data_IF_545427662914
#
_entry.id   IF_545427662914
#
_cell.length_a   1.000
_cell.length_b   1.000
_cell.length_c   1.000
_cell.angle_alpha   90.00
_cell.angle_beta   90.00
_cell.angle_gamma   90.00
#
_symmetry.space_group_name_H-M   'P 1'
#
loop_
_entity.id
_entity.type
_entity.pdbx_description
1 polymer ?
#
# COMPACT_ATOMS: atom_id res chain seq x y z
N UNK A 1 -18.06 -19.03 -2.11
CA UNK A 1 -17.58 -19.23 -0.85
C UNK A 1 -16.04 -19.62 -1.05
N UNK A 2 -15.49 -19.26 -0.30
CA UNK A 2 -13.99 -19.72 -0.59
C UNK A 2 -14.49 -20.81 0.81
N UNK A 3 -13.42 -21.63 0.58
CA UNK A 3 -13.38 -22.86 1.74
C UNK A 3 -12.00 -22.38 2.53
N UNK A 4 -13.01 -21.99 4.41
CA UNK A 4 -12.36 -21.93 5.64
C UNK A 4 -10.89 -22.77 5.05
N UNK A 5 -9.91 -22.14 4.59
CA UNK A 5 -8.63 -23.09 4.86
C UNK A 5 -8.50 -22.92 6.49
N UNK A 6 -8.30 -23.66 7.26
CA UNK A 6 -8.19 -23.95 8.44
C UNK A 6 -6.91 -23.88 8.53
N UNK A 7 -5.73 -24.57 7.64
CA UNK A 7 -4.70 -24.23 7.68
C UNK A 7 -4.21 -23.27 7.92
N UNK A 8 -3.57 -23.08 9.72
CA UNK A 8 -3.01 -22.17 9.93
C UNK A 8 -1.56 -21.85 10.05
N UNK A 9 -1.07 -22.24 8.36
CA UNK A 9 0.40 -21.25 7.87
C UNK A 9 -0.11 -20.55 8.10
N UNK A 10 0.69 -19.26 9.04
CA UNK A 10 0.70 -17.88 9.33
C UNK A 10 1.34 -17.40 7.76
N UNK A 11 0.73 -16.57 7.24
CA UNK A 11 1.17 -16.13 5.97
C UNK A 11 2.57 -15.40 6.23
N UNK A 12 3.08 -15.30 7.43
CA UNK A 12 3.79 -14.50 7.74
C UNK A 12 5.22 -15.38 8.28
N UNK A 13 4.78 -16.81 8.10
CA UNK A 13 6.03 -17.78 8.33
C UNK A 13 7.21 -17.94 6.92
N UNK A 14 8.03 -17.46 6.93
CA UNK A 14 9.21 -17.34 5.97
C UNK A 14 9.69 -18.67 5.25
N UNK A 15 8.66 -18.76 4.07
CA UNK A 15 8.57 -19.66 2.95
C UNK A 15 10.16 -19.99 2.32
N UNK A 16 10.56 -20.97 2.65
CA UNK A 16 11.81 -21.00 2.29
C UNK A 16 12.15 -21.47 0.49
N UNK A 17 11.48 -20.99 -0.17
CA UNK A 17 11.21 -20.78 -1.64
C UNK A 17 9.90 -19.88 -2.00
N UNK A 18 10.17 -19.21 -3.03
CA UNK A 18 9.05 -18.05 -3.39
C UNK A 18 7.86 -19.00 -3.96
N UNK A 19 6.81 -19.21 -2.73
CA UNK A 19 5.74 -19.72 -3.85
C UNK A 19 5.07 -18.13 -3.90
N UNK A 20 4.01 -18.33 -5.12
CA UNK A 20 3.27 -17.18 -5.38
C UNK A 20 2.61 -16.61 -3.90
N UNK A 21 2.83 -15.54 -3.70
CA UNK A 21 1.77 -14.79 -2.62
C UNK A 21 0.93 -14.53 -2.70
N UNK A 22 0.65 -13.96 -3.92
CA UNK A 22 -1.30 -14.17 -3.64
C UNK A 22 -1.84 -15.63 -4.38
N UNK A 23 -3.27 -15.81 -4.35
CA UNK A 23 -3.58 -16.88 -4.45
C UNK A 23 -4.07 -16.97 -6.12
N UNK A 24 -3.98 -17.88 -6.71
CA UNK A 24 -3.40 -18.43 -8.63
C UNK A 24 -5.27 -18.48 -9.41
N UNK A 25 -5.98 -18.75 -8.32
CA UNK A 25 -7.39 -19.72 -8.61
C UNK A 25 -8.52 -18.48 -9.12
N UNK A 26 -8.58 -17.27 -8.35
CA UNK A 26 -9.23 -16.32 -8.72
C UNK A 26 -8.50 -14.83 -8.28
N UNK A 27 -9.29 -13.74 -9.39
CA UNK A 27 -9.19 -12.83 -9.32
C UNK A 27 -9.59 -12.19 -7.27
N UNK A 28 -8.31 -11.40 -6.79
CA UNK A 28 -9.13 -10.98 -5.10
C UNK A 28 -10.23 -10.09 -5.48
N UNK A 29 -10.28 -9.65 -6.66
CA UNK A 29 -11.81 -8.31 -6.63
C UNK A 29 -12.87 -9.17 -6.57
N UNK A 30 -12.92 -10.39 -6.80
CA UNK A 30 -13.97 -11.18 -8.05
C UNK A 30 -14.99 -10.96 -6.76
N UNK A 31 -16.42 -10.57 -7.17
CA UNK A 31 -17.62 -10.61 -6.60
C UNK A 31 -17.57 -9.11 -5.89
N UNK A 32 -16.69 -8.06 -6.12
CA UNK A 32 -16.57 -6.88 -5.43
C UNK A 32 -17.25 -5.69 -6.26
N UNK A 33 -17.92 -5.22 -6.06
CA UNK A 33 -18.21 -3.63 -6.48
C UNK A 33 -17.43 -2.54 -6.64
N UNK A 34 -16.40 -2.41 -5.19
CA UNK A 34 -15.61 -1.55 -4.49
C UNK A 34 -14.03 -2.62 -4.43
N UNK A 35 -12.87 -1.50 -4.39
CA UNK A 35 -11.84 -2.12 -4.01
C UNK A 35 -10.80 -0.67 -3.09
N UNK A 36 -10.46 -1.28 -2.06
CA UNK A 36 -9.68 -0.67 -1.36
C UNK A 36 -8.01 -1.09 -1.51
N UNK A 37 -6.83 -0.56 -1.70
CA UNK A 37 -5.82 -1.35 -1.99
C UNK A 37 -4.82 -0.19 -1.13
N UNK A 38 -4.21 -0.65 -0.09
CA UNK A 38 -3.49 -0.03 1.17
C UNK A 38 -1.84 -0.82 0.98
N UNK A 39 -1.19 -0.23 0.22
CA UNK A 39 0.26 -0.01 -0.36
C UNK A 39 1.23 0.38 0.94
N UNK A 40 1.24 -0.12 2.34
CA UNK A 40 2.24 -0.09 3.40
C UNK A 40 1.26 0.70 4.09
N UNK A 41 0.51 -0.21 4.80
CA UNK A 41 -0.49 -0.20 5.74
C UNK A 41 -0.22 0.13 7.13
N UNK A 42 1.01 0.03 7.34
CA UNK A 42 1.59 -0.09 9.28
C UNK A 42 0.38 -0.77 9.72
N UNK A 43 0.22 -0.22 11.02
CA UNK A 43 -0.66 -0.49 11.96
C UNK A 43 -2.21 -1.07 11.42
N UNK A 44 -2.49 -0.48 10.42
CA UNK A 44 -4.11 -0.83 9.64
C UNK A 44 -4.57 0.51 9.83
N UNK A 45 -4.35 1.34 10.34
CA UNK A 45 -5.21 2.48 10.47
C UNK A 45 -6.09 3.25 9.21
N UNK A 46 -5.54 2.65 7.82
CA UNK A 46 -6.34 3.50 7.03
C UNK A 46 -7.45 2.29 7.07
N UNK A 47 -7.20 1.04 6.81
CA UNK A 47 -8.21 0.25 7.06
C UNK A 47 -9.42 0.19 8.29
N UNK A 48 -9.01 0.43 8.99
CA UNK A 48 -9.75 0.58 10.67
C UNK A 48 -10.60 1.87 10.14
N UNK A 49 -10.26 3.34 9.76
CA UNK A 49 -10.56 4.67 9.25
C UNK A 49 -11.83 3.69 8.19
N UNK A 50 -11.54 3.23 7.23
CA UNK A 50 -12.21 3.09 6.14
C UNK A 50 -13.88 2.37 6.66
N UNK A 51 -13.53 1.40 7.57
CA UNK A 51 -14.53 0.66 8.05
C UNK A 51 -15.14 0.55 9.23
N UNK A 52 -13.92 1.53 10.29
CA UNK A 52 -15.10 2.12 11.34
C UNK A 52 -15.08 3.75 11.64
N UNK A 53 -15.78 4.50 10.28
CA UNK A 53 -15.37 5.49 10.25
C UNK A 53 -15.98 6.60 11.33
N UNK A 54 -17.05 6.19 12.47
CA UNK A 54 -17.75 6.43 13.70
C UNK A 54 -17.04 6.31 14.38
N UNK A 55 -15.91 5.81 14.77
CA UNK A 55 -14.69 5.87 15.91
C UNK A 55 -13.65 6.97 15.59
N UNK A 56 -13.37 7.19 14.11
CA UNK A 56 -12.60 8.30 13.40
C UNK A 56 -12.93 9.65 13.01
N UNK A 57 -14.35 10.08 13.74
CA UNK A 57 -15.01 11.65 13.37
C UNK A 57 -14.33 12.42 13.28
N UNK A 58 -12.71 12.52 14.49
CA UNK A 58 -12.08 13.95 14.33
C UNK A 58 -10.63 13.17 13.57
N UNK A 59 -10.39 13.76 12.36
CA UNK A 59 -8.88 13.87 12.07
C UNK A 59 -8.97 13.37 10.48
N UNK A 60 -8.23 14.39 10.22
CA UNK A 60 -7.10 14.62 8.68
C UNK A 60 -8.50 14.64 7.60
N UNK A 61 -8.16 15.65 6.44
CA UNK A 61 -8.87 15.83 4.94
C UNK A 61 -8.61 14.54 4.26
N UNK A 62 -7.26 14.19 4.51
CA UNK A 62 -7.52 12.94 3.70
C UNK A 62 -8.44 11.43 3.78
N UNK A 63 -8.51 11.20 5.37
CA UNK A 63 -9.79 10.16 5.54
C UNK A 63 -10.70 10.34 4.40
N UNK A 64 -11.11 11.77 4.85
CA UNK A 64 -12.36 12.15 3.96
C UNK A 64 -12.31 12.10 2.27
N UNK A 65 -11.42 12.27 2.18
CA UNK A 65 -11.08 12.24 0.79
C UNK A 65 -11.19 10.49 0.09
N UNK A 66 -10.35 9.85 1.13
CA UNK A 66 -10.27 8.26 1.14
C UNK A 66 -11.50 7.75 1.06
N UNK A 67 -12.73 7.74 2.28
CA UNK A 67 -13.27 7.80 2.22
C UNK A 67 -14.79 7.71 0.84
N UNK A 68 -14.30 8.94 0.56
CA UNK A 68 -15.74 9.67 -0.59
C UNK A 68 -15.40 8.77 -1.37
N UNK A 69 -14.22 8.89 -1.83
CA UNK A 69 -13.34 7.95 -3.03
C UNK A 69 -13.73 6.18 -3.18
N UNK A 70 -13.70 5.86 -1.76
CA UNK A 70 -14.08 4.22 -1.81
C UNK A 70 -15.84 4.02 -1.17
N UNK A 71 -15.84 4.48 -0.43
CA UNK A 71 -17.16 4.12 0.10
C UNK A 71 -18.46 5.39 -0.67
N UNK A 72 -18.28 6.57 -1.07
CA UNK A 72 -19.30 7.58 -1.77
C UNK A 72 -20.09 8.47 -0.35
N UNK A 73 -19.92 8.02 0.60
CA UNK A 73 -20.17 8.71 1.80
C UNK A 73 -21.46 7.42 2.22
N UNK A 74 -21.52 6.15 1.79
CA UNK A 74 -22.54 5.12 2.08
C UNK A 74 -21.63 4.76 3.54
N UNK A 75 -22.58 4.69 4.49
CA UNK A 75 -22.62 3.85 5.53
C UNK A 75 -22.07 2.40 5.69
N UNK A 76 -22.57 1.63 4.86
CA UNK A 76 -22.82 -0.02 4.03
C UNK A 76 -21.47 0.24 3.79
N UNK A 77 -20.79 -1.03 3.97
CA UNK A 77 -18.99 -1.04 3.75
C UNK A 77 -19.29 -2.15 3.14
N UNK A 78 -20.09 -3.35 3.17
CA UNK A 78 -19.80 -4.76 2.81
C UNK A 78 -19.73 -5.06 1.18
N UNK A 79 -19.66 -4.70 0.48
CA UNK A 79 -19.08 -4.60 -0.85
C UNK A 79 -17.99 -3.90 -1.08
N UNK A 80 -17.53 -3.15 -0.04
CA UNK A 80 -16.15 -3.20 -0.24
C UNK A 80 -15.07 -4.62 -0.39
N UNK A 81 -14.16 -5.03 -0.38
CA UNK A 81 -13.05 -5.82 -0.46
C UNK A 81 -11.99 -4.47 -0.16
N UNK A 82 -11.03 -5.01 0.61
CA UNK A 82 -9.82 -4.45 1.04
C UNK A 82 -8.55 -5.14 1.54
N UNK A 83 -7.13 -5.09 0.78
CA UNK A 83 -6.62 -5.40 0.35
C UNK A 83 -4.88 -4.41 1.11
N UNK A 84 -4.59 -5.00 2.36
CA UNK A 84 -3.44 -4.37 2.55
C UNK A 84 -2.28 -5.18 2.26
N UNK A 85 -0.62 -4.38 2.40
CA UNK A 85 0.41 -4.88 2.27
C UNK A 85 1.09 -3.98 3.41
N UNK A 86 1.94 -5.02 4.07
CA UNK A 86 2.84 -4.67 5.42
C UNK A 86 3.94 -5.95 5.77
N UNK A 87 5.05 -4.89 4.92
CA UNK A 87 6.45 -5.82 5.45
C UNK A 87 6.82 -6.08 6.40
N UNK A 88 6.51 -4.94 7.82
CA UNK A 88 6.80 -5.40 8.95
C UNK A 88 6.46 -6.55 10.13
N UNK A 89 6.82 -6.78 10.54
CA UNK A 89 6.39 -8.31 11.70
C UNK A 89 5.62 -7.77 12.75
N UNK A 90 6.50 -6.79 13.19
CA UNK A 90 6.19 -6.19 14.44
C UNK A 90 4.47 -5.85 14.19
N UNK A 91 4.19 -5.04 13.28
CA UNK A 91 2.47 -4.82 12.66
C UNK A 91 1.76 -6.06 12.73
N UNK A 92 2.37 -7.51 12.46
CA UNK A 92 1.28 -8.87 12.37
C UNK A 92 0.12 -8.81 13.15
N UNK A 93 0.27 -8.78 14.47
CA UNK A 93 -0.59 -9.46 15.63
C UNK A 93 -1.72 -8.42 15.84
N UNK A 94 -1.37 -6.60 15.11
CA UNK A 94 -2.34 -5.90 15.34
C UNK A 94 -3.45 -6.15 14.36
N UNK A 95 -2.54 -5.82 13.32
CA UNK A 95 -3.22 -5.97 12.10
C UNK A 95 -4.18 -6.93 11.85
N UNK A 96 -3.71 -8.93 12.20
CA UNK A 96 -4.42 -10.04 12.71
C UNK A 96 -5.76 -9.37 13.20
N UNK A 97 -5.58 -9.00 14.38
CA UNK A 97 -6.08 -8.69 15.50
C UNK A 97 -7.65 -7.62 14.84
N UNK A 98 -7.05 -6.90 14.00
CA UNK A 98 -8.32 -5.78 13.51
C UNK A 98 -8.98 -6.25 12.74
N UNK A 99 -7.99 -7.12 11.44
CA UNK A 99 -8.49 -7.96 10.40
C UNK A 99 -9.53 -8.97 10.89
N UNK A 100 -9.48 -9.16 11.76
CA UNK A 100 -10.40 -10.44 13.06
C UNK A 100 -11.61 -9.63 13.37
N UNK A 101 -11.93 -8.39 13.89
CA UNK A 101 -12.44 -7.84 14.15
C UNK A 101 -13.41 -7.05 13.42
N UNK A 102 -12.93 -6.76 12.27
CA UNK A 102 -13.70 -6.25 10.89
C UNK A 102 -14.83 -7.02 10.35
N UNK A 103 -13.66 -8.49 10.36
CA UNK A 103 -14.64 -9.45 9.80
C UNK A 103 -15.89 -10.24 10.87
N UNK A 104 -15.56 -10.14 12.07
CA UNK A 104 -16.76 -10.23 12.95
C UNK A 104 -18.13 -9.32 12.97
N UNK A 105 -17.27 -8.50 13.01
CA UNK A 105 -18.19 -7.12 13.35
C UNK A 105 -19.55 -6.78 11.63
N UNK A 106 -19.26 -8.10 10.22
CA UNK A 106 -20.08 -7.87 9.35
C UNK A 106 -19.50 -6.52 8.42
N UNK A 107 -18.66 -5.55 8.66
CA UNK A 107 -18.32 -4.42 8.12
C UNK A 107 -17.55 -4.41 6.80
N UNK A 108 -16.74 -5.88 7.03
CA UNK A 108 -16.23 -6.06 5.59
C UNK A 108 -16.94 -7.38 5.27
N UNK A 109 -16.60 -7.64 3.66
CA UNK A 109 -16.83 -8.44 2.99
C UNK A 109 -15.83 -9.66 3.38
N UNK A 110 -15.82 -10.74 4.73
CA UNK A 110 -15.06 -11.22 5.80
C UNK A 110 -13.83 -11.94 4.71
N UNK A 111 -14.40 -12.48 3.92
CA UNK A 111 -13.82 -13.25 2.40
C UNK A 111 -12.39 -12.44 1.96
N UNK A 112 -12.71 -11.09 1.74
CA UNK A 112 -11.66 -9.87 1.21
C UNK A 112 -11.13 -9.09 1.12
N UNK A 113 -10.95 -9.10 3.33
CA UNK A 113 -10.25 -8.26 3.94
C UNK A 113 -8.81 -8.93 3.92
N UNK A 114 -8.07 -8.77 3.58
CA UNK A 114 -6.49 -9.67 3.58
C UNK A 114 -5.60 -8.35 3.56
N UNK A 115 -4.70 -8.58 4.96
CA UNK A 115 -3.17 -7.88 4.58
C UNK A 115 -2.45 -9.07 4.58
N UNK A 116 -1.52 -8.84 3.46
CA UNK A 116 -0.09 -9.78 3.62
C UNK A 116 1.05 -8.99 3.92
N UNK A 117 2.23 -10.27 4.44
CA UNK A 117 3.17 -9.97 4.78
C UNK A 117 4.46 -9.56 3.87
N UNK A 118 4.32 -8.43 3.20
CA UNK A 118 5.42 -8.17 1.66
C UNK A 118 5.39 -6.87 1.32
N UNK A 119 6.33 -6.81 0.98
CA UNK A 119 6.79 -5.17 0.54
C UNK A 119 6.50 -4.92 -1.21
N UNK A 120 5.43 -3.76 -1.47
CA UNK A 120 5.09 -3.82 -2.65
C UNK A 120 7.01 -2.97 -3.56
N UNK A 121 6.79 -3.30 -4.82
CA UNK A 121 7.97 -3.40 -5.38
C UNK A 121 7.39 -3.33 -6.94
N UNK A 122 8.73 -3.26 -8.05
CA UNK A 122 8.89 -3.14 -9.22
C UNK A 122 8.57 -4.78 -9.87
N UNK A 123 9.11 -5.73 -8.76
CA UNK A 123 9.28 -7.28 -9.13
C UNK A 123 8.39 -7.99 -7.87
N UNK A 124 8.24 -9.12 -8.53
CA UNK A 124 7.81 -10.08 -7.30
C UNK A 124 9.11 -10.80 -6.72
N UNK A 125 9.66 -11.26 -5.34
CA UNK A 125 10.09 -12.01 -5.16
C UNK A 125 10.54 -12.11 -3.82
N UNK A 126 11.85 -12.57 -2.84
CA UNK A 126 12.65 -11.76 -1.69
C UNK A 126 13.42 -10.52 -2.15
N UNK A 127 12.86 -9.55 -0.88
CA UNK A 127 14.16 -8.79 -0.70
C UNK A 127 14.60 -8.08 0.71
N UNK A 128 15.53 -7.74 0.80
CA UNK A 128 16.41 -7.28 2.33
C UNK A 128 15.50 -5.79 2.12
N UNK A 129 14.49 -5.88 3.54
CA UNK A 129 13.56 -4.93 4.01
C UNK A 129 14.77 -4.14 5.13
N UNK A 130 15.12 -3.22 5.42
CA UNK A 130 15.22 -2.66 6.19
C UNK A 130 14.34 -1.35 7.47
N UNK A 131 14.82 -2.13 8.91
CA UNK A 131 14.00 -1.27 9.91
C UNK A 131 14.85 0.14 10.27
N UNK A 132 13.94 1.10 10.66
CA UNK A 132 14.41 2.43 11.04
C UNK A 132 14.76 2.05 12.07
N UNK A 133 15.61 3.05 13.51
CA UNK A 133 16.21 2.85 14.52
C UNK A 133 15.18 3.86 14.82
N UNK A 134 14.75 5.14 14.38
CA UNK A 134 14.39 5.77 15.16
C UNK A 134 13.24 6.95 14.42
N UNK A 135 12.32 7.35 14.04
CA UNK A 135 12.18 7.71 13.31
C UNK A 135 12.45 9.30 13.30
N UNK A 136 12.82 10.11 12.21
CA UNK A 136 13.57 11.78 12.09
C UNK A 136 13.04 12.35 13.81
N UNK A 137 13.71 12.51 14.93
CA UNK A 137 13.48 13.72 16.06
C UNK A 137 13.61 12.67 17.18
N UNK A 138 13.80 11.35 17.57
CA UNK A 138 13.38 10.43 18.55
C UNK A 138 14.27 10.79 19.84
N UNK A 139 13.23 11.76 20.51
CA UNK A 139 13.30 12.12 21.77
C UNK A 139 12.02 10.56 22.57
N UNK A 140 11.84 9.05 21.68
CA UNK A 140 11.02 7.87 22.49
C UNK A 140 10.72 7.19 21.64
N UNK A 141 10.31 5.92 21.96
CA UNK A 141 10.25 4.24 21.70
C UNK A 141 8.73 4.73 20.67
N UNK A 142 8.25 6.16 20.70
CA UNK A 142 6.80 5.95 19.82
C UNK A 142 6.90 5.85 18.49
N UNK A 143 7.81 5.87 17.53
CA UNK A 143 7.78 5.89 16.16
C UNK A 143 8.57 4.80 15.30
N UNK A 144 9.08 3.70 16.18
CA UNK A 144 9.52 2.45 15.88
C UNK A 144 9.04 1.72 14.31
N UNK A 145 9.81 1.70 13.47
CA UNK A 145 9.60 1.23 12.12
C UNK A 145 8.50 1.99 10.70
N UNK A 146 7.97 2.98 11.20
CA UNK A 146 8.04 3.95 10.23
C UNK A 146 8.40 4.04 9.12
N UNK A 147 9.73 4.80 9.09
CA UNK A 147 10.42 4.69 8.03
C UNK A 147 11.00 4.19 7.48
N UNK A 148 10.79 2.21 8.27
CA UNK A 148 11.22 0.79 7.39
C UNK A 148 10.79 0.77 5.79
N UNK A 149 11.80 0.03 5.08
CA UNK A 149 11.28 0.18 3.93
C UNK A 149 12.47 -0.55 2.95
N UNK A 150 12.16 -0.88 1.68
CA UNK A 150 13.37 -1.77 0.55
C UNK A 150 14.79 -0.82 0.56
N UNK A 151 14.53 0.55 0.86
CA UNK A 151 15.57 1.53 1.06
C UNK A 151 16.07 1.68 2.07
N UNK A 152 17.44 1.50 2.32
CA UNK A 152 18.50 2.00 3.32
C UNK A 152 18.37 3.46 3.30
N UNK A 153 17.67 4.01 4.08
CA UNK A 153 17.95 5.66 3.25
C UNK A 153 18.78 6.20 5.13
N UNK A 154 18.72 5.58 5.94
CA UNK A 154 19.16 6.17 7.41
C UNK A 154 20.44 5.04 7.58
N UNK A 155 21.67 5.68 8.51
CA UNK A 155 22.91 4.87 8.69
C UNK A 155 22.22 4.30 9.64
N UNK A 156 22.64 2.90 9.97
CA UNK A 156 22.27 1.66 10.71
C UNK A 156 20.93 0.97 10.56
N UNK A 157 20.46 0.95 9.73
CA UNK A 157 19.64 0.40 9.32
C UNK A 157 19.84 -0.47 8.50
N UNK A 158 20.83 -0.71 8.42
CA UNK A 158 21.78 -2.50 8.00
C UNK A 158 21.79 -3.32 9.25
N UNK A 159 21.86 -3.21 10.44
CA UNK A 159 22.15 -3.71 11.47
C UNK A 159 20.48 -4.53 11.99
N UNK A 160 19.77 -3.75 11.13
CA UNK A 160 18.24 -4.31 11.34
C UNK A 160 17.90 -4.60 10.13
N UNK A 161 17.96 -5.84 9.68
CA UNK A 161 17.35 -6.22 8.10
C UNK A 161 17.09 -7.36 8.26
N UNK A 162 15.62 -7.94 7.35
CA UNK A 162 14.62 -8.56 7.52
C UNK A 162 14.62 -9.18 5.86
N UNK A 163 14.55 -10.20 5.72
CA UNK A 163 14.28 -10.74 4.78
C UNK A 163 12.14 -10.99 4.47
N UNK A 164 11.91 -10.34 3.26
CA UNK A 164 10.27 -10.26 3.38
C UNK A 164 9.93 -10.56 1.88
N UNK A 165 8.74 -11.56 1.66
CA UNK A 165 8.12 -11.56 0.18
C UNK A 165 8.16 -9.94 -0.44
N UNK A 166 8.40 -9.85 -1.54
CA UNK A 166 8.19 -8.81 -2.13
C UNK A 166 7.04 -8.96 -3.64
N UNK A 167 5.96 -8.21 -3.75
CA UNK A 167 5.19 -8.39 -4.79
C UNK A 167 5.27 -7.22 -5.91
N UNK A 168 5.30 -7.74 -7.33
CA UNK A 168 5.63 -6.53 -8.25
C UNK A 168 4.16 -6.14 -8.82
N UNK A 169 4.12 -4.66 -8.58
CA UNK A 169 2.75 -4.05 -9.14
C UNK A 169 2.13 -3.87 -9.48
N UNK A 170 2.62 -4.26 -10.96
CA UNK A 170 2.15 -4.91 -11.98
C UNK A 170 1.50 -5.99 -11.63
N UNK A 171 2.29 -7.37 -11.11
CA UNK A 171 1.59 -8.67 -10.95
C UNK A 171 0.25 -8.26 -9.86
N UNK A 172 0.78 -7.64 -9.12
CA UNK A 172 -0.68 -7.35 -7.99
C UNK A 172 -1.58 -6.98 -8.44
N UNK A 173 -1.90 -6.17 -9.15
CA UNK A 173 -2.80 -5.45 -10.06
C UNK A 173 -3.67 -6.37 -11.08
N UNK A 174 -2.70 -7.21 -12.04
CA UNK A 174 -3.57 -8.20 -12.71
C UNK A 174 -4.10 -9.24 -11.73
N UNK A 175 -3.23 -9.85 -10.92
CA UNK A 175 -4.51 -10.34 -9.91
C UNK A 175 -5.47 -10.49 -8.89
N UNK A 176 -5.38 -9.20 -9.23
CA UNK A 176 -6.94 -8.24 -8.35
C UNK A 176 -7.63 -8.20 -9.54
N UNK A 177 -7.55 -7.81 -10.44
CA UNK A 177 -8.95 -7.95 -11.28
C UNK A 177 -9.22 -9.56 -12.05
N UNK A 178 -7.89 -10.20 -12.40
CA UNK A 178 -7.60 -10.94 -13.50
C UNK A 178 -6.96 -10.85 -14.50
N UNK A 179 -6.38 -11.38 -15.60
CA UNK A 179 -5.68 -11.30 -16.71
C UNK A 179 -6.85 -11.17 -17.82
N UNK A 180 -7.98 -11.39 -17.89
CA UNK A 180 -8.79 -11.50 -18.66
C UNK A 180 -9.77 -10.71 -18.31
N UNK A 181 -9.71 -9.57 -17.54
CA UNK A 181 -10.83 -8.34 -17.01
C UNK A 181 -11.14 -7.44 -18.37
N UNK A 182 -12.06 -8.26 -19.54
CA UNK A 182 -12.56 -7.82 -20.55
C UNK A 182 -13.61 -7.05 -19.77
N UNK A 183 -13.28 -5.48 -21.17
CA UNK A 183 -13.56 -4.35 -20.47
C UNK A 183 -15.29 -3.97 -20.17
N UNK A 184 -16.21 -5.40 -20.49
CA UNK A 184 -17.59 -5.35 -20.06
C UNK A 184 -18.30 -5.91 -18.68
N UNK A 185 -16.71 -6.49 -18.37
CA UNK A 185 -17.56 -7.12 -16.66
C UNK A 185 -17.64 -5.54 -15.73
N UNK A 186 -18.74 -5.75 -14.70
CA UNK A 186 -18.81 -4.78 -14.32
C UNK A 186 -18.09 -3.58 -13.73
N UNK A 187 -17.52 -2.85 -14.23
CA UNK A 187 -16.49 -1.69 -14.11
C UNK A 187 -15.82 -1.61 -12.25
N UNK A 188 -15.04 -2.42 -11.60
CA UNK A 188 -14.91 -2.12 -10.37
C UNK A 188 -13.75 -1.34 -10.34
N UNK A 189 -14.56 0.07 -8.86
CA UNK A 189 -13.84 0.95 -8.57
C UNK A 189 -12.34 0.78 -7.70
N UNK A 190 -11.58 0.76 -8.27
CA UNK A 190 -10.32 0.65 -7.74
C UNK A 190 -9.62 2.11 -6.95
N UNK A 191 -10.28 1.78 -5.65
CA UNK A 191 -8.73 2.69 -4.78
C UNK A 191 -7.52 2.44 -4.73
N UNK A 192 -6.39 3.02 -4.81
CA UNK A 192 -5.34 2.60 -4.08
C UNK A 192 -4.79 3.99 -3.19
N UNK A 193 -4.01 3.89 -2.35
CA UNK A 193 -3.04 4.30 -1.17
C UNK A 193 -1.82 3.78 -1.55
N UNK A 194 -0.39 4.91 -2.12
CA UNK A 194 0.29 4.25 -2.27
C UNK A 194 1.25 5.10 -0.78
N UNK A 195 2.33 4.56 0.43
CA UNK A 195 3.15 5.15 1.13
C UNK A 195 3.81 3.62 1.79
N UNK A 196 4.66 3.87 0.38
CA UNK A 196 5.78 2.23 0.58
C UNK A 196 7.48 2.85 0.82
N UNK A 197 7.30 3.88 1.63
CA UNK A 197 8.53 4.56 2.18
C UNK A 197 9.68 4.47 1.31
N UNK A 198 9.96 4.82 -0.01
CA UNK A 198 10.78 4.97 -1.24
C UNK A 198 10.95 4.06 -2.41
N UNK A 199 9.86 3.28 -2.22
CA UNK A 199 9.49 1.74 -3.55
C UNK A 199 8.80 2.28 -4.40
N UNK A 200 7.72 3.28 -4.35
CA UNK A 200 7.24 4.00 -4.94
C UNK A 200 8.23 4.50 -6.54
N UNK A 201 9.15 5.09 -5.77
CA UNK A 201 9.92 5.34 -7.42
C UNK A 201 10.91 4.23 -8.24
N UNK A 202 10.49 2.72 -7.69
CA UNK A 202 11.00 1.95 -8.57
C UNK A 202 9.38 1.11 -9.01
N UNK A 203 8.31 0.90 -7.93
CA UNK A 203 7.07 0.12 -8.22
C UNK A 203 6.13 1.26 -8.66
N UNK A 204 5.69 2.12 -8.70
CA UNK A 204 5.13 2.76 -9.66
C UNK A 204 5.24 3.51 -11.37
N UNK A 205 6.87 3.37 -11.46
CA UNK A 205 7.32 4.03 -12.74
C UNK A 205 7.19 2.05 -13.67
N UNK A 206 7.20 1.17 -13.14
CA UNK A 206 6.82 -0.24 -13.56
C UNK A 206 5.47 -0.48 -13.78
N UNK A 207 5.09 -0.25 -13.11
CA UNK A 207 3.55 -0.16 -13.17
C UNK A 207 2.62 0.49 -13.94
N UNK A 208 3.41 2.08 -14.27
CA UNK A 208 2.13 2.67 -14.73
C UNK A 208 0.89 2.94 -15.28
N UNK A 209 1.28 1.78 -16.40
CA UNK A 209 0.21 1.23 -17.37
C UNK A 209 -0.42 0.09 -16.69
N UNK A 210 -0.43 -0.52 -15.81
CA UNK A 210 -1.41 -1.07 -15.12
C UNK A 210 -1.96 -0.47 -13.88
N UNK A 211 -1.68 0.54 -13.46
CA UNK A 211 -2.36 1.54 -12.69
C UNK A 211 -3.31 2.81 -13.96
N UNK A 212 -2.86 2.72 -14.66
CA UNK A 212 -3.55 3.77 -14.88
C UNK A 212 -4.85 2.91 -16.09
N UNK A 213 -4.86 1.58 -16.37
CA UNK A 213 -6.02 0.50 -16.70
C UNK A 213 -7.13 0.05 -15.55
N UNK A 214 -6.60 0.03 -14.44
CA UNK A 214 -6.98 -0.88 -13.66
C UNK A 214 -7.26 -0.19 -12.24
N UNK A 215 -6.98 1.32 -12.18
CA UNK A 215 -7.01 2.09 -10.49
C UNK A 215 -7.60 3.88 -11.06
N UNK A 216 -8.71 3.82 -10.56
CA UNK A 216 -9.43 5.00 -10.58
C UNK A 216 -9.42 6.11 -9.42
N UNK A 217 -8.32 5.65 -8.52
CA UNK A 217 -8.60 7.05 -7.53
C UNK A 217 -6.92 6.26 -6.73
N UNK A 218 -5.72 7.46 -7.18
CA UNK A 218 -4.56 7.01 -6.56
C UNK A 218 -4.34 7.69 -5.52
N UNK A 219 -4.33 7.58 -4.31
CA UNK A 219 -3.66 8.82 -3.10
C UNK A 219 -1.96 7.93 -2.99
N UNK A 220 -1.02 8.92 -3.18
CA UNK A 220 0.40 8.84 -3.28
C UNK A 220 1.21 9.83 -2.04
N UNK A 221 1.85 9.04 -0.98
CA UNK A 221 3.08 10.06 -0.80
C UNK A 221 3.91 9.86 -1.06
N UNK A 222 5.04 10.75 -1.22
CA UNK A 222 6.49 10.69 -1.59
C UNK A 222 7.55 10.64 -0.57
N UNK A 223 8.75 9.89 -0.85
CA UNK A 223 9.81 9.76 0.28
C UNK A 223 10.69 10.32 -0.13
N UNK A 224 10.67 12.16 -0.93
CA UNK A 224 11.61 12.76 -1.37
C UNK A 224 12.78 12.92 -0.76
N UNK A 225 12.42 12.81 0.67
CA UNK A 225 13.58 13.49 1.28
C UNK A 225 14.34 11.91 1.71
N UNK A 226 14.61 11.02 1.33
CA UNK A 226 15.15 9.76 1.76
C UNK A 226 16.25 9.98 -0.07
N UNK A 227 16.26 10.73 -0.57
CA UNK A 227 17.10 11.08 -1.16
C UNK A 227 17.75 12.70 -1.49
N UNK A 228 17.75 13.58 -0.07
CA UNK A 228 18.03 14.51 0.43
C UNK A 228 19.47 14.11 0.94
N UNK A 229 20.44 15.15 0.27
CA UNK A 229 21.95 14.81 1.20
C UNK A 229 21.72 15.72 2.82
N UNK A 230 20.22 16.81 2.67
CA UNK A 230 20.34 17.41 4.02
C UNK A 230 19.40 16.72 5.22
N UNK A 231 19.25 15.63 4.62
CA UNK A 231 18.20 14.71 5.82
C UNK A 231 19.45 13.85 6.40
N UNK A 232 19.52 13.93 7.77
CA UNK A 232 19.86 13.26 8.72
C UNK A 232 20.57 12.01 8.85
N UNK A 233 20.24 11.12 7.57
CA UNK A 233 20.60 10.28 7.83
C UNK A 233 21.30 9.43 6.10
N UNK A 234 21.06 10.53 5.56
CA UNK A 234 21.45 10.24 4.20
C UNK A 234 22.87 9.83 3.97
N UNK A 235 23.02 8.74 3.17
CA UNK A 235 24.89 8.66 3.19
C UNK A 235 25.18 8.70 1.69
N UNK A 236 26.22 9.36 0.92
CA UNK A 236 26.69 9.79 -0.43
C UNK A 236 26.61 8.81 -1.07
N UNK A 237 27.05 7.67 -0.63
CA UNK A 237 27.10 5.90 -1.76
C UNK A 237 25.70 5.51 -2.22
N UNK A 238 24.59 6.37 -1.68
CA UNK A 238 23.50 5.58 -2.06
C UNK A 238 22.83 6.43 -3.46
N UNK A 239 23.47 7.35 -4.40
CA UNK A 239 23.24 8.23 -5.10
C UNK A 239 22.17 9.03 -5.24
N UNK A 240 22.47 9.84 -5.68
CA UNK A 240 21.55 11.05 -6.07
C UNK A 240 20.77 10.90 -6.13
N UNK A 241 19.16 10.77 -5.35
CA UNK A 241 17.93 9.82 -5.81
C UNK A 241 17.86 10.89 -6.77
N UNK A 242 17.65 12.14 -6.98
CA UNK A 242 17.14 13.43 -7.69
C UNK A 242 16.52 12.52 -9.39
N UNK A 243 17.50 11.73 -9.64
CA UNK A 243 16.95 11.41 -11.09
C UNK A 243 15.73 10.04 -10.86
N UNK A 244 15.99 9.65 -9.42
CA UNK A 244 14.28 8.58 -9.26
C UNK A 244 13.31 9.82 -9.12
N UNK A 245 13.75 11.03 -8.34
CA UNK A 245 12.45 11.74 -7.99
C UNK A 245 12.27 12.66 -9.02
N UNK A 246 13.17 13.01 -10.03
CA UNK A 246 12.73 13.48 -11.30
C UNK A 246 11.61 12.57 -12.37
N UNK A 247 12.10 11.27 -12.82
CA UNK A 247 11.09 10.38 -13.51
C UNK A 247 10.01 10.16 -12.51
N UNK A 248 9.69 9.88 -11.19
CA UNK A 248 8.56 9.68 -11.04
C UNK A 248 7.74 11.25 -10.70
N UNK A 249 8.16 12.09 -11.17
CA UNK A 249 7.56 13.77 -11.55
C UNK A 249 7.02 13.67 -12.73
N UNK A 250 7.94 13.51 -14.02
CA UNK A 250 7.85 12.96 -15.22
C UNK A 250 6.36 12.63 -15.13
N UNK A 251 6.74 11.04 -14.67
CA UNK A 251 5.69 9.58 -14.99
C UNK A 251 4.36 10.45 -14.79
N UNK A 252 4.16 10.82 -13.40
CA UNK A 252 3.06 11.96 -12.71
C UNK A 252 2.02 12.59 -14.04
N UNK A 253 3.24 13.89 -14.40
CA UNK A 253 3.10 14.59 -15.36
C UNK A 253 1.99 14.01 -16.84
N UNK A 254 3.09 12.65 -17.31
CA UNK A 254 2.74 11.68 -18.65
C UNK A 254 1.40 10.91 -17.94
N UNK A 255 0.99 10.47 -16.73
CA UNK A 255 -0.24 10.27 -16.28
C UNK A 255 -1.76 10.65 -16.65
N UNK A 256 -1.31 12.05 -16.24
CA UNK A 256 -2.18 13.21 -16.45
C UNK A 256 -2.73 13.99 -17.93
N UNK A 257 -1.97 13.34 -18.97
CA UNK A 257 -1.85 13.98 -19.86
C UNK A 257 -2.94 12.63 -20.69
N UNK A 258 -2.10 11.38 -20.42
CA UNK A 258 -2.66 9.97 -21.09
C UNK A 258 -4.10 10.10 -20.36
N UNK A 259 -4.62 10.54 -19.23
CA UNK A 259 -5.92 10.91 -18.64
C UNK A 259 -6.83 11.96 -19.44
N UNK A 260 -6.11 13.35 -19.48
CA UNK A 260 -6.80 14.13 -20.21
C UNK A 260 -6.97 13.53 -22.14
N UNK A 261 -6.38 12.33 -22.16
CA UNK A 261 -6.77 11.93 -23.56
C UNK A 261 -7.30 10.76 -23.13
N UNK A 262 -8.49 10.52 -22.81
CA UNK A 262 -8.87 9.10 -22.14
C UNK A 262 -7.93 7.79 -22.39
N UNK A 263 -6.75 7.60 -22.22
CA UNK A 263 -5.92 6.74 -22.54
C UNK A 263 -5.50 6.07 -21.13
N UNK A 264 -5.74 7.01 -19.82
CA UNK A 264 -5.50 6.55 -18.69
C UNK A 264 -6.45 6.85 -17.65
N UNK A 265 -7.24 5.80 -16.70
CA UNK A 265 -8.46 6.16 -16.05
C UNK A 265 -7.91 6.74 -14.39
N UNK A 266 -6.46 6.81 -14.22
CA UNK A 266 -6.27 7.17 -13.18
C UNK A 266 -6.26 8.36 -12.73
N UNK A 267 -7.18 8.94 -11.57
CA UNK A 267 -7.11 10.61 -10.72
C UNK A 267 -5.87 10.18 -9.75
N UNK A 268 -4.75 10.44 -9.54
CA UNK A 268 -3.81 10.62 -8.79
C UNK A 268 -4.17 12.30 -7.74
N UNK A 269 -3.53 11.59 -6.53
CA UNK A 269 -3.56 13.24 -5.98
C UNK A 269 -2.19 12.55 -5.05
N UNK A 270 -0.84 13.93 -4.56
CA UNK A 270 -0.21 13.49 -4.14
C UNK A 270 -0.90 13.80 -2.30
N UNK A 271 0.08 12.80 -1.55
CA UNK A 271 -0.46 13.27 -0.05
C UNK A 271 1.05 13.63 0.49
N UNK A 272 0.88 15.13 0.67
CA UNK A 272 2.19 15.99 0.98
C UNK A 272 2.05 15.27 2.54
N UNK A 273 2.99 15.44 3.05
CA UNK A 273 3.37 15.05 4.68
C UNK A 273 2.49 15.92 5.26
N UNK A 274 0.96 15.79 4.93
CA UNK A 274 0.44 16.28 5.97
C UNK A 274 -0.32 15.07 6.94
N UNK A 275 0.19 14.34 7.16
CA UNK A 275 0.78 13.13 8.37
C UNK A 275 1.82 13.66 9.34
N UNK A 276 2.71 14.45 9.26
CA UNK A 276 3.56 14.92 9.57
C UNK A 276 3.32 16.50 10.39
N UNK A 277 2.38 17.60 9.69
CA UNK A 277 2.15 18.49 10.04
C UNK A 277 0.51 18.31 10.92
N UNK A 278 1.00 18.03 12.58
CA UNK A 278 0.17 18.44 13.65
C UNK A 278 -0.39 20.06 13.38
N UNK A 279 -2.00 20.73 13.51
CA UNK A 279 -2.00 21.84 13.28
C UNK A 279 -1.56 21.91 14.97
N UNK A 280 -0.41 23.06 14.71
CA UNK A 280 0.06 24.16 15.76
C UNK A 280 -1.10 24.70 16.64
#
# INVERSE_FOLDING_TARGET
MLPADTSNTSLWRPRRAFAPLLPDRRPLAAGCSRVYVDLGCNDGLNLRRLFMPAVHRYGQSLFRELDAAVAGGQSNRSDICAIGFEPVPANEESIRKLVASLRAGGQARAQLLAVFPAAVHATNGLATFYLDQNGPGSGGAKYHNWGSSLLMWEAGMERRQLRVPQVGLTYLLERLHGADADAEAARVLTVMKMDIEGAEYDALPAAWRAVCARVDRLFLETHDRFFSERWHGHRAEMGSGEGRVARLHELLRRMDDERRAGRCRTRWTLLGAREGRRAR
#
